data_IF_159333685967
#
_entry.id   IF_159333685967
#
_cell.length_a   1.000
_cell.length_b   1.000
_cell.length_c   1.000
_cell.angle_alpha   90.00
_cell.angle_beta   90.00
_cell.angle_gamma   90.00
#
_symmetry.space_group_name_H-M   'P 1'
#
loop_
_entity.id
_entity.type
_entity.pdbx_description
1 polymer ?
#
# COMPACT_ATOMS: atom_id res chain seq x y z
N UNK A 1 -11.76 47.01 29.35
CA UNK A 1 -10.85 46.35 28.00
C UNK A 1 -11.76 44.74 27.90
N UNK A 2 -11.69 45.17 26.32
CA UNK A 2 -12.57 44.01 26.08
C UNK A 2 -11.69 42.93 25.10
N UNK A 3 -11.91 41.77 24.57
CA UNK A 3 -11.17 41.20 23.93
C UNK A 3 -11.94 41.22 22.41
N UNK A 4 -10.93 41.42 21.23
CA UNK A 4 -10.93 40.92 19.90
C UNK A 4 -10.53 39.73 19.05
N UNK A 5 -11.22 39.38 17.96
CA UNK A 5 -10.68 38.73 17.50
C UNK A 5 -10.15 39.00 16.01
N UNK A 6 -8.78 38.26 15.92
CA UNK A 6 -8.21 39.10 14.29
C UNK A 6 -8.51 37.68 13.35
N UNK A 7 -9.60 37.87 12.44
CA UNK A 7 -9.99 36.40 11.73
C UNK A 7 -8.56 36.36 10.83
N UNK A 8 -7.94 35.46 10.41
CA UNK A 8 -7.34 34.94 9.51
C UNK A 8 -7.45 34.03 8.66
N UNK A 9 -7.32 34.41 7.98
CA UNK A 9 -7.82 33.53 5.99
C UNK A 9 -7.06 32.13 5.47
N UNK A 10 -7.41 31.43 5.54
CA UNK A 10 -8.90 30.83 5.71
C UNK A 10 -9.21 30.23 6.79
N UNK A 11 -8.55 30.04 7.82
CA UNK A 11 -8.52 29.63 9.02
C UNK A 11 -7.68 30.15 9.94
N UNK A 12 -8.26 30.38 11.55
CA UNK A 12 -7.98 30.36 12.60
C UNK A 12 -8.08 31.74 12.88
N UNK A 13 -7.47 32.47 14.14
CA UNK A 13 -7.67 33.94 14.95
C UNK A 13 -6.54 34.40 15.26
N UNK A 14 -6.40 35.27 15.71
CA UNK A 14 -5.55 36.21 16.82
C UNK A 14 -6.11 36.93 17.67
N UNK A 15 -5.88 36.59 19.07
CA UNK A 15 -6.42 37.24 20.27
C UNK A 15 -6.18 38.73 20.51
N UNK A 16 -6.63 39.69 20.95
CA UNK A 16 -6.42 41.34 21.59
C UNK A 16 -7.18 41.69 22.15
N UNK A 17 -6.40 42.05 22.98
CA UNK A 17 -7.04 42.56 24.28
C UNK A 17 -7.16 44.36 23.72
N UNK A 18 -8.06 44.95 23.90
CA UNK A 18 -8.26 46.69 23.72
C UNK A 18 -9.21 46.90 24.65
N UNK A 19 -9.11 48.36 24.43
CA UNK A 19 -10.16 49.37 25.13
C UNK A 19 -11.27 49.58 24.90
N UNK A 20 -12.46 49.77 25.33
CA UNK A 20 -14.01 49.18 25.20
C UNK A 20 -14.46 50.06 24.32
N UNK A 21 -13.96 51.32 24.41
CA UNK A 21 -14.34 52.17 23.33
C UNK A 21 -13.68 52.10 21.57
N UNK A 22 -12.02 50.87 21.59
CA UNK A 22 -11.67 50.60 20.23
C UNK A 22 -12.55 50.56 19.41
N UNK A 23 -12.66 50.66 18.28
CA UNK A 23 -13.69 50.40 17.30
C UNK A 23 -13.17 49.05 16.31
N UNK A 24 -13.58 48.18 16.32
CA UNK A 24 -14.10 46.77 15.81
C UNK A 24 -14.00 46.95 14.54
N UNK A 25 -13.25 46.68 13.32
CA UNK A 25 -13.65 46.61 12.15
C UNK A 25 -12.68 45.56 11.16
N UNK A 26 -13.20 45.22 9.86
CA UNK A 26 -12.48 43.87 9.62
C UNK A 26 -11.14 44.11 8.95
N UNK A 27 -10.01 43.15 9.56
CA UNK A 27 -10.29 41.60 9.72
C UNK A 27 -10.85 41.27 10.88
N UNK A 28 -11.01 42.36 12.24
CA UNK A 28 -11.10 42.27 13.62
C UNK A 28 -12.47 41.78 13.63
N UNK A 29 -12.86 40.58 14.40
CA UNK A 29 -14.55 40.91 15.05
C UNK A 29 -14.54 40.66 16.41
N UNK A 30 -15.87 41.06 17.10
CA UNK A 30 -16.03 40.93 18.54
C UNK A 30 -16.58 39.60 18.73
N UNK A 31 -16.93 38.79 18.05
CA UNK A 31 -17.82 37.23 18.41
C UNK A 31 -16.77 36.66 18.65
N UNK A 32 -17.02 35.63 19.89
CA UNK A 32 -15.64 34.68 20.69
C UNK A 32 -16.03 33.64 19.33
N UNK A 33 -14.71 33.08 19.13
CA UNK A 33 -14.79 31.33 18.45
C UNK A 33 -14.80 30.59 18.98
N UNK A 34 -15.37 29.50 18.72
CA UNK A 34 -15.79 28.15 19.08
C UNK A 34 -14.76 27.51 19.80
N UNK A 35 -15.26 26.84 21.24
CA UNK A 35 -14.38 25.71 22.04
C UNK A 35 -14.19 24.75 21.07
N UNK A 36 -13.33 24.21 20.73
CA UNK A 36 -12.92 23.09 19.59
C UNK A 36 -11.51 22.63 20.86
N UNK A 37 -11.28 21.34 20.23
CA UNK A 37 -9.61 20.32 20.26
C UNK A 37 -8.58 21.31 19.99
N UNK A 38 -8.32 21.94 18.57
CA UNK A 38 -8.03 22.12 18.02
C UNK A 38 -8.43 23.76 17.78
N UNK A 39 -8.42 25.27 18.70
CA UNK A 39 -8.73 26.34 18.68
C UNK A 39 -8.82 26.67 17.38
N UNK A 40 -8.09 26.50 16.14
CA UNK A 40 -7.55 27.23 15.00
C UNK A 40 -8.19 26.24 13.73
N UNK A 41 -8.52 25.26 14.16
CA UNK A 41 -10.06 24.44 13.06
C UNK A 41 -11.27 25.38 13.24
N UNK A 42 -11.06 26.21 13.05
CA UNK A 42 -12.14 27.25 12.80
C UNK A 42 -12.02 28.57 11.37
N UNK A 43 -12.92 28.54 10.59
CA UNK A 43 -13.13 30.43 10.44
C UNK A 43 -14.02 31.07 10.30
N UNK A 44 -14.38 32.29 10.21
CA UNK A 44 -15.37 33.06 10.27
C UNK A 44 -16.29 33.52 9.34
N UNK A 45 -17.86 32.96 9.27
CA UNK A 45 -18.68 33.07 8.36
C UNK A 45 -19.23 34.26 8.64
N UNK A 46 -18.33 35.24 7.39
CA UNK A 46 -18.97 36.52 7.44
C UNK A 46 -20.47 37.28 6.80
N UNK A 47 -21.01 36.37 6.42
CA UNK A 47 -22.40 35.76 6.33
C UNK A 47 -23.31 35.75 7.11
N UNK A 48 -22.90 34.46 8.06
CA UNK A 48 -23.78 34.43 9.36
C UNK A 48 -23.52 35.11 10.31
N UNK A 49 -22.24 35.90 10.38
CA UNK A 49 -21.35 36.97 11.23
C UNK A 49 -21.07 35.60 12.84
N UNK A 50 -20.91 34.34 12.53
CA UNK A 50 -20.36 33.51 13.60
C UNK A 50 -19.29 32.15 12.93
N UNK A 51 -18.39 32.01 14.62
CA UNK A 51 -17.38 30.97 13.82
C UNK A 51 -17.98 29.73 13.55
N UNK A 52 -17.51 29.09 12.53
CA UNK A 52 -17.65 27.58 11.69
C UNK A 52 -16.60 27.10 12.30
N UNK A 53 -17.06 25.43 12.89
CA UNK A 53 -15.93 24.96 12.60
C UNK A 53 -15.10 24.36 11.30
N UNK A 54 -14.01 24.51 10.99
CA UNK A 54 -13.54 23.60 10.17
C UNK A 54 -13.47 22.35 9.76
N UNK A 55 -14.42 21.60 9.12
CA UNK A 55 -14.36 20.32 8.62
C UNK A 55 -13.55 19.25 8.17
N UNK A 56 -12.09 19.44 8.65
CA UNK A 56 -10.89 18.80 7.57
C UNK A 56 -10.86 17.20 7.76
N UNK A 57 -10.71 16.55 6.65
CA UNK A 57 -11.39 15.42 5.96
C UNK A 57 -10.45 14.46 7.08
N UNK A 58 -10.46 13.89 8.13
CA UNK A 58 -9.08 13.28 9.07
C UNK A 58 -8.56 11.74 8.07
N UNK A 59 -7.62 12.04 7.32
CA UNK A 59 -6.64 11.77 6.20
C UNK A 59 -5.92 10.34 7.02
N UNK A 60 -6.02 10.49 8.27
CA UNK A 60 -4.75 9.38 9.39
C UNK A 60 -5.45 7.99 8.60
N UNK A 61 -6.47 7.92 8.90
CA UNK A 61 -6.90 6.45 8.97
C UNK A 61 -7.05 5.98 7.28
N UNK A 62 -7.09 6.69 6.65
CA UNK A 62 -7.04 6.49 5.07
C UNK A 62 -5.34 6.22 4.85
N UNK A 63 -4.54 7.00 5.53
CA UNK A 63 -2.98 6.48 5.26
C UNK A 63 -2.56 5.35 6.16
N UNK A 64 -3.37 4.78 7.02
CA UNK A 64 -2.83 3.71 7.70
C UNK A 64 -3.85 2.37 7.09
N UNK A 65 -5.03 2.41 6.45
CA UNK A 65 -5.44 1.72 5.44
C UNK A 65 -4.53 1.68 4.74
N UNK A 66 -4.02 2.10 3.51
CA UNK A 66 -3.43 2.34 2.81
C UNK A 66 -2.02 1.72 3.56
N UNK A 67 -1.35 1.79 4.60
CA UNK A 67 0.32 1.40 4.79
C UNK A 67 -0.47 -0.04 5.44
N UNK A 68 -1.40 -0.66 5.49
CA UNK A 68 -2.04 -1.59 5.71
C UNK A 68 -2.43 -2.69 4.82
N UNK A 69 -2.64 -2.23 3.61
CA UNK A 69 -3.04 -2.87 2.75
C UNK A 69 -1.55 -3.13 1.75
N UNK A 70 -0.36 -2.10 1.72
CA UNK A 70 0.55 -2.11 1.30
C UNK A 70 1.82 -2.96 1.69
N UNK A 71 1.13 -3.25 3.51
CA UNK A 71 2.34 -4.07 4.34
C UNK A 71 1.59 -5.55 3.76
N UNK A 72 0.31 -5.73 3.43
CA UNK A 72 -0.32 -6.99 3.18
C UNK A 72 0.27 -7.78 1.50
N UNK A 73 0.00 -6.59 0.69
CA UNK A 73 0.91 -7.18 -0.72
C UNK A 73 2.22 -7.24 -0.74
N UNK A 74 3.12 -6.37 -0.06
CA UNK A 74 4.37 -6.86 -0.01
C UNK A 74 5.01 -8.90 0.56
N UNK A 75 3.98 -8.67 1.52
CA UNK A 75 3.45 -10.30 1.63
C UNK A 75 3.51 -10.98 1.02
N UNK A 76 2.58 -10.59 0.29
CA UNK A 76 1.82 -11.73 -0.72
C UNK A 76 2.65 -11.79 -2.04
N UNK A 77 3.30 -10.76 -2.06
CA UNK A 77 4.16 -10.61 -3.65
C UNK A 77 5.24 -11.35 -3.26
N UNK A 78 6.16 -11.69 -2.37
CA UNK A 78 7.32 -12.84 -1.34
C UNK A 78 6.95 -14.20 -1.44
N UNK A 79 5.76 -14.34 -1.19
CA UNK A 79 5.45 -15.25 -1.10
C UNK A 79 4.99 -16.15 -2.34
N UNK A 80 4.76 -15.52 -3.49
CA UNK A 80 4.16 -15.76 -4.83
C UNK A 80 6.05 -15.93 -5.63
N UNK A 81 6.53 -14.65 -4.97
CA UNK A 81 7.89 -15.58 -5.59
C UNK A 81 8.80 -16.52 -5.06
N UNK A 82 8.81 -16.84 -3.93
CA UNK A 82 9.16 -17.61 -3.28
C UNK A 82 8.79 -19.19 -4.30
N UNK A 83 7.13 -19.54 -4.45
CA UNK A 83 6.15 -20.19 -4.88
C UNK A 83 7.17 -20.12 -6.73
N UNK A 84 6.94 -19.47 -6.87
CA UNK A 84 7.43 -19.30 -8.50
C UNK A 84 8.97 -20.16 -8.63
N UNK A 85 10.05 -19.36 -7.79
CA UNK A 85 10.76 -20.03 -7.80
C UNK A 85 11.01 -21.77 -7.09
N UNK A 86 10.28 -22.18 -6.47
CA UNK A 86 10.09 -23.61 -5.99
C UNK A 86 9.61 -24.44 -7.42
N UNK A 87 8.60 -23.99 -8.05
CA UNK A 87 8.22 -24.39 -9.52
C UNK A 87 8.86 -24.56 -10.65
N UNK A 88 9.67 -23.12 -10.87
CA UNK A 88 10.91 -23.14 -11.38
C UNK A 88 12.33 -24.50 -11.51
N UNK A 89 12.60 -24.38 -9.96
CA UNK A 89 13.40 -25.45 -9.79
C UNK A 89 12.89 -27.22 -9.77
N UNK A 90 11.61 -27.31 -9.72
CA UNK A 90 10.44 -28.68 -9.83
C UNK A 90 10.59 -28.54 -11.16
N UNK A 91 10.56 -27.88 -12.39
CA UNK A 91 10.40 -27.53 -13.62
C UNK A 91 11.46 -28.21 -13.96
N UNK A 92 13.04 -27.77 -14.00
CA UNK A 92 14.21 -27.99 -13.96
C UNK A 92 14.65 -29.73 -13.79
N UNK A 93 14.20 -29.76 -12.18
CA UNK A 93 14.24 -30.99 -11.80
C UNK A 93 13.44 -32.43 -13.10
N UNK A 94 12.90 -31.81 -12.83
CA UNK A 94 11.49 -32.46 -13.98
C UNK A 94 12.34 -32.98 -15.75
N UNK A 95 12.65 -31.89 -16.30
CA UNK A 95 13.24 -31.71 -17.47
C UNK A 95 14.73 -32.63 -17.45
N UNK A 96 15.52 -32.41 -16.65
CA UNK A 96 16.95 -33.53 -15.94
C UNK A 96 16.09 -34.58 -16.29
N UNK A 97 15.36 -35.24 -15.11
CA UNK A 97 14.65 -36.41 -15.25
C UNK A 97 14.06 -37.16 -16.56
N UNK A 98 13.44 -35.93 -17.35
CA UNK A 98 13.26 -36.74 -18.49
C UNK A 98 13.95 -36.93 -19.19
N UNK A 99 15.17 -36.33 -19.16
CA UNK A 99 16.77 -36.22 -20.25
C UNK A 99 16.89 -37.56 -20.00
N UNK A 100 16.76 -37.91 -18.77
CA UNK A 100 17.84 -39.38 -18.27
C UNK A 100 17.33 -40.21 -18.62
N UNK A 101 15.62 -40.27 -18.53
CA UNK A 101 15.04 -41.35 -19.11
C UNK A 101 15.35 -41.65 -20.15
N UNK A 102 15.08 -40.88 -21.37
CA UNK A 102 15.15 -40.99 -22.78
C UNK A 102 16.50 -41.25 -22.92
N UNK A 103 17.90 -41.54 -22.37
CA UNK A 103 19.20 -41.74 -22.38
C UNK A 103 19.01 -43.22 -22.30
N UNK A 104 18.37 -43.51 -20.95
CA UNK A 104 18.44 -44.94 -20.36
C UNK A 104 17.42 -45.94 -21.56
N UNK A 105 16.22 -45.18 -21.93
CA UNK A 105 15.45 -45.91 -22.98
C UNK A 105 16.74 -45.83 -24.28
N UNK A 106 17.47 -45.26 -24.76
CA UNK A 106 18.22 -45.45 -25.82
C UNK A 106 18.89 -46.51 -25.36
N UNK A 107 20.06 -46.21 -24.06
CA UNK A 107 20.73 -47.47 -24.12
C UNK A 107 19.64 -49.26 -23.84
N UNK A 108 18.88 -49.19 -23.46
CA UNK A 108 18.16 -50.40 -23.29
C UNK A 108 17.67 -50.60 -25.17
N UNK A 109 17.13 -50.00 -25.61
CA UNK A 109 16.98 -50.71 -26.96
C UNK A 109 18.26 -50.64 -27.65
N UNK A 110 19.14 -50.25 -27.37
CA UNK A 110 20.88 -50.90 -27.98
C UNK A 110 21.08 -52.18 -27.45
N UNK A 111 20.38 -51.92 -26.02
CA UNK A 111 21.12 -54.05 -25.10
C UNK A 111 20.30 -55.26 -26.40
N UNK A 112 18.79 -54.32 -26.30
CA UNK A 112 17.97 -55.14 -26.44
C UNK A 112 17.98 -55.81 -28.16
N UNK A 113 18.53 -55.03 -29.25
CA UNK A 113 19.16 -55.10 -30.35
C UNK A 113 20.50 -55.83 -29.94
N UNK A 114 21.64 -55.32 -29.61
CA UNK A 114 22.26 -56.55 -29.76
C UNK A 114 22.56 -58.01 -28.64
N UNK A 115 21.54 -58.58 -28.11
CA UNK A 115 20.78 -59.30 -27.50
C UNK A 115 20.29 -60.08 -28.73
N UNK A 116 19.01 -59.30 -29.40
CA UNK A 116 18.29 -60.26 -31.09
C UNK A 116 19.46 -60.50 -31.66
N UNK A 117 20.40 -59.87 -32.25
CA UNK A 117 21.76 -60.58 -33.09
C UNK A 117 22.45 -61.63 -32.42
N UNK A 118 22.70 -61.81 -30.65
CA UNK A 118 23.32 -62.68 -30.56
C UNK A 118 22.69 -64.13 -30.62
N UNK A 119 21.10 -64.47 -29.77
CA UNK A 119 19.97 -64.81 -30.16
C UNK A 119 20.07 -65.53 -31.61
N UNK A 120 19.62 -64.86 -32.60
CA UNK A 120 19.18 -64.79 -33.54
C UNK A 120 20.91 -65.49 -34.75
N UNK A 121 21.80 -65.20 -34.14
CA UNK A 121 23.22 -65.71 -34.81
C UNK A 121 23.14 -67.51 -34.37
N UNK A 122 22.58 -67.57 -32.93
CA UNK A 122 22.67 -69.09 -32.73
C UNK A 122 22.02 -69.68 -33.15
N UNK A 123 21.11 -69.53 -33.96
CA UNK A 123 20.07 -70.24 -35.09
C UNK A 123 20.79 -70.60 -35.88
N UNK A 124 21.45 -70.31 -36.51
CA UNK A 124 21.94 -70.35 -37.86
C UNK A 124 23.60 -71.21 -37.83
N UNK A 125 23.86 -71.95 -36.76
CA UNK A 125 25.03 -72.90 -36.52
C UNK A 125 24.57 -74.25 -36.70
#
# INVERSE_FOLDING_TARGET
MKTIYKVLYPLGYEEHEVADDFPVLLPFVAVPPLELENPQSQFFNFAENKWEEAVTQDYSKKLELLENLSAGLQVDNTTLKEANEALTAKTDSMAQLNAKLMLNDVAINKEIESIKTQIGGAANV
#
